data_IF_283913096297
#
_entry.id   IF_283913096297
#
_cell.length_a   1.000
_cell.length_b   1.000
_cell.length_c   1.000
_cell.angle_alpha   90.00
_cell.angle_beta   90.00
_cell.angle_gamma   90.00
#
_symmetry.space_group_name_H-M   'P 1'
#
loop_
_entity.id
_entity.type
_entity.pdbx_description
1 polymer ?
#
# COMPACT_ATOMS: atom_id res chain seq x y z
N UNK A 1 17.11 13.06 -14.59
CA UNK A 1 16.50 14.53 -14.19
C UNK A 1 17.56 15.09 -14.46
N UNK A 2 18.74 15.74 -14.57
CA UNK A 2 19.41 16.70 -15.34
C UNK A 2 19.26 17.44 -16.28
N UNK A 3 18.81 16.31 -16.87
CA UNK A 3 18.20 17.00 -18.66
C UNK A 3 16.50 17.88 -18.67
N UNK A 4 16.11 17.84 -17.46
CA UNK A 4 14.70 18.29 -17.11
C UNK A 4 15.20 19.80 -16.28
N UNK A 5 15.94 20.16 -15.98
CA UNK A 5 16.40 21.22 -14.85
C UNK A 5 15.70 22.46 -15.26
N UNK A 6 15.54 22.86 -16.57
CA UNK A 6 15.41 24.04 -17.24
C UNK A 6 13.87 23.91 -17.19
N UNK A 7 12.61 22.80 -17.17
CA UNK A 7 11.85 22.97 -16.93
C UNK A 7 10.96 22.88 -15.68
N UNK A 8 11.59 23.02 -14.41
CA UNK A 8 10.62 22.98 -12.96
C UNK A 8 9.95 24.43 -12.50
N UNK A 9 9.78 24.98 -13.60
CA UNK A 9 8.93 26.36 -13.37
C UNK A 9 7.78 25.90 -13.85
N UNK A 10 7.25 24.77 -14.54
CA UNK A 10 6.46 24.28 -14.95
C UNK A 10 5.44 23.17 -13.79
N UNK A 11 4.42 23.57 -13.60
CA UNK A 11 3.83 22.23 -12.69
C UNK A 11 3.80 20.96 -13.32
N UNK A 12 4.21 20.36 -12.60
CA UNK A 12 3.82 18.53 -12.88
C UNK A 12 2.68 19.04 -13.30
N UNK A 13 2.42 17.56 -14.86
CA UNK A 13 1.31 16.91 -15.15
C UNK A 13 0.73 15.82 -14.28
N UNK A 14 -0.71 16.26 -14.32
CA UNK A 14 -1.29 15.87 -13.82
C UNK A 14 -1.53 14.50 -13.80
N UNK A 15 -1.12 13.40 -13.28
CA UNK A 15 -1.70 12.32 -13.28
C UNK A 15 0.35 11.56 -13.72
N UNK A 16 1.05 11.97 -13.83
CA UNK A 16 2.12 11.83 -14.11
C UNK A 16 2.17 11.01 -15.37
N UNK A 17 1.50 10.79 -16.61
CA UNK A 17 1.56 10.14 -17.73
C UNK A 17 2.37 8.87 -18.30
N UNK A 18 3.61 9.38 -18.27
CA UNK A 18 4.69 9.15 -18.73
C UNK A 18 5.02 7.79 -17.88
N UNK A 19 5.08 8.62 -15.99
CA UNK A 19 5.54 7.47 -15.50
C UNK A 19 4.90 6.52 -15.32
N UNK A 20 3.26 6.49 -15.08
CA UNK A 20 2.30 5.78 -15.23
C UNK A 20 2.66 4.36 -16.23
N UNK A 21 2.78 4.98 -18.08
CA UNK A 21 2.74 4.07 -19.28
C UNK A 21 3.77 3.21 -18.58
N UNK A 22 5.19 4.06 -17.78
CA UNK A 22 6.52 3.07 -18.24
C UNK A 22 6.26 2.04 -16.46
N UNK A 23 5.26 2.45 -15.48
CA UNK A 23 4.99 1.66 -13.98
C UNK A 23 4.14 0.13 -14.77
N UNK A 24 2.94 1.01 -15.87
CA UNK A 24 2.09 -0.28 -16.54
C UNK A 24 2.35 -1.00 -16.82
N UNK A 25 3.38 -0.76 -18.56
CA UNK A 25 4.30 -1.81 -18.90
C UNK A 25 5.26 -2.60 -18.20
N UNK A 26 6.13 -2.13 -17.11
CA UNK A 26 6.84 -2.91 -16.24
C UNK A 26 5.97 -4.08 -15.18
N UNK A 27 5.14 -3.77 -15.00
CA UNK A 27 4.19 -4.51 -13.65
C UNK A 27 3.25 -5.32 -14.62
N UNK A 28 3.19 -5.15 -15.89
CA UNK A 28 1.98 -5.62 -16.93
C UNK A 28 0.39 -5.88 -16.13
N UNK A 29 0.23 -4.50 -15.69
CA UNK A 29 -1.02 -3.88 -15.16
C UNK A 29 -1.85 -2.50 -15.95
N UNK A 30 -2.86 -2.75 -15.79
CA UNK A 30 -3.59 -1.50 -16.70
C UNK A 30 -3.22 0.26 -16.05
N UNK A 31 -2.90 0.63 -16.78
CA UNK A 31 -2.57 2.44 -16.36
C UNK A 31 -3.21 2.84 -15.52
N UNK A 32 -4.84 2.14 -15.60
CA UNK A 32 -5.66 2.83 -15.17
C UNK A 32 -5.85 2.08 -13.15
N UNK A 33 -4.93 1.12 -12.93
CA UNK A 33 -5.26 0.84 -12.10
C UNK A 33 -4.22 0.91 -11.26
N UNK A 34 -3.05 2.13 -11.35
CA UNK A 34 -2.35 2.78 -10.57
C UNK A 34 -2.84 3.93 -9.95
N UNK A 35 -2.15 4.62 -9.01
CA UNK A 35 -2.49 5.81 -8.25
C UNK A 35 -0.95 6.16 -7.49
N UNK A 36 -0.66 7.71 -8.09
CA UNK A 36 0.62 7.80 -7.43
C UNK A 36 0.16 8.64 -6.40
N UNK A 37 1.37 8.78 -4.98
CA UNK A 37 1.30 10.02 -4.47
C UNK A 37 3.00 10.35 -4.02
N UNK A 38 3.24 11.63 -3.63
CA UNK A 38 4.50 12.04 -2.97
C UNK A 38 5.01 11.10 -2.41
N UNK A 39 5.14 10.10 -2.46
CA UNK A 39 5.65 8.95 -1.67
C UNK A 39 4.81 7.91 -1.56
N UNK A 40 5.38 7.28 -0.67
CA UNK A 40 3.78 5.89 -0.44
C UNK A 40 3.21 6.51 1.39
N UNK A 41 3.66 7.62 2.03
CA UNK A 41 3.57 8.52 3.14
C UNK A 41 1.79 9.15 2.39
N UNK A 42 1.82 10.11 1.29
CA UNK A 42 0.81 10.68 0.72
C UNK A 42 -0.50 9.31 0.20
N UNK A 43 0.14 8.13 -0.39
CA UNK A 43 -0.59 7.33 -0.84
C UNK A 43 -0.95 6.34 1.14
N UNK A 44 -0.36 6.13 1.81
CA UNK A 44 -1.27 6.14 2.84
C UNK A 44 -2.41 7.50 3.58
N UNK A 45 -1.81 8.36 3.27
CA UNK A 45 -3.07 9.36 3.90
C UNK A 45 -4.40 9.46 3.17
N UNK A 46 -3.79 9.03 1.58
CA UNK A 46 -5.19 9.46 0.75
C UNK A 46 -6.02 7.95 0.83
N UNK A 47 -5.60 6.99 0.74
CA UNK A 47 -6.85 5.95 1.07
C UNK A 47 -7.04 6.15 2.76
N UNK A 48 -6.49 6.54 3.74
CA UNK A 48 -7.29 6.79 5.02
C UNK A 48 -7.71 7.78 4.84
N UNK A 49 -7.73 8.50 4.72
CA UNK A 49 -9.17 9.72 4.43
C UNK A 49 -10.45 9.47 3.18
N UNK A 50 -9.83 8.70 2.45
CA UNK A 50 -11.19 8.27 1.66
C UNK A 50 -11.86 6.94 1.93
N UNK A 51 -11.51 6.28 3.12
CA UNK A 51 -12.05 4.81 3.50
C UNK A 51 -12.24 5.01 4.77
N UNK A 52 -11.72 6.23 5.66
CA UNK A 52 -12.14 6.07 7.17
C UNK A 52 -12.98 7.24 7.34
N UNK A 53 -13.74 6.69 8.34
CA UNK A 53 -14.99 7.78 9.21
C UNK A 53 -14.56 7.89 10.32
N UNK A 54 -15.30 8.55 11.40
CA UNK A 54 -14.80 8.34 12.72
C UNK A 54 -15.63 7.09 13.34
N UNK A 55 -15.31 6.24 14.04
CA UNK A 55 -15.92 5.20 14.35
C UNK A 55 -15.62 3.58 13.44
N UNK A 56 -14.87 3.63 12.24
CA UNK A 56 -14.46 2.60 11.66
C UNK A 56 -13.08 1.90 12.54
N UNK A 57 -12.42 0.97 12.08
CA UNK A 57 -11.38 -0.05 12.58
C UNK A 57 -10.43 0.02 11.56
N UNK A 58 -9.12 -0.41 11.85
CA UNK A 58 -8.11 -0.35 11.21
C UNK A 58 -7.89 -1.50 12.07
N UNK A 59 -7.15 -2.66 11.24
CA UNK A 59 -6.15 -3.91 11.87
C UNK A 59 -4.48 -3.90 11.26
N UNK A 60 -3.30 -3.67 11.86
CA UNK A 60 -2.37 -4.31 11.43
C UNK A 60 -1.21 -4.62 12.71
N UNK A 61 -0.17 -4.66 13.03
CA UNK A 61 0.89 -5.42 13.43
C UNK A 61 1.26 -4.12 14.74
N UNK A 62 1.79 -4.29 15.46
CA UNK A 62 2.49 -2.98 16.55
C UNK A 62 3.61 -2.82 16.77
N UNK A 63 4.65 -3.18 15.91
CA UNK A 63 5.60 -3.50 15.69
C UNK A 63 5.84 -3.39 13.67
N UNK A 64 5.09 -2.59 13.27
CA UNK A 64 5.34 -1.87 11.65
C UNK A 64 5.55 -0.83 11.44
N UNK A 65 5.23 -0.59 10.29
CA UNK A 65 5.04 1.38 9.57
C UNK A 65 4.23 1.79 10.45
N UNK A 66 4.72 2.91 11.29
CA UNK A 66 3.97 3.93 12.02
C UNK A 66 2.56 4.79 11.77
N UNK A 67 2.90 4.97 9.99
CA UNK A 67 2.06 6.05 9.18
C UNK A 67 0.75 5.34 9.21
N UNK A 68 0.60 4.13 9.03
CA UNK A 68 -0.74 3.44 9.17
C UNK A 68 -2.05 3.72 10.24
N UNK A 69 -0.87 3.86 11.77
CA UNK A 69 -1.24 4.06 12.50
C UNK A 69 -1.80 5.55 12.72
N UNK A 70 -1.33 6.64 12.58
CA UNK A 70 -0.96 7.87 12.68
C UNK A 70 -2.35 8.26 11.77
N UNK A 71 -2.19 7.83 10.43
CA UNK A 71 -3.55 8.66 9.81
C UNK A 71 -4.64 7.93 10.10
N UNK A 72 -5.05 6.78 10.65
CA UNK A 72 -5.91 6.04 10.80
C UNK A 72 -6.70 6.95 12.19
N UNK A 73 -5.64 7.21 12.85
CA UNK A 73 -5.73 8.24 14.59
C UNK A 73 -6.60 9.53 13.97
N UNK A 74 -5.84 9.95 12.78
CA UNK A 74 -6.56 11.47 12.27
C UNK A 74 -7.54 11.28 11.67
N UNK A 75 -8.45 10.63 10.94
CA UNK A 75 -9.51 10.22 10.50
C UNK A 75 -10.58 9.86 11.74
N UNK A 76 -9.62 9.38 13.09
CA UNK A 76 -10.75 8.83 14.18
C UNK A 76 -11.22 7.97 14.55
N UNK A 77 -10.49 7.24 13.56
CA UNK A 77 -10.76 5.47 13.75
C UNK A 77 -9.78 5.01 14.61
N UNK A 78 -10.59 3.40 15.13
CA UNK A 78 -10.04 2.91 15.88
C UNK A 78 -9.03 2.09 15.32
N UNK A 79 -7.74 2.24 16.22
CA UNK A 79 -6.08 1.08 15.53
C UNK A 79 -6.45 0.04 16.81
N UNK A 80 -6.63 -1.21 15.59
CA UNK A 80 -6.01 -2.55 16.25
C UNK A 80 -4.91 -3.04 16.16
N UNK A 81 -3.54 -3.09 16.73
CA UNK A 81 -2.75 -3.24 16.78
C UNK A 81 -2.40 -4.70 17.52
N UNK A 82 -1.93 -5.68 16.31
CA UNK A 82 -1.72 -7.33 16.71
C UNK A 82 -0.41 -7.57 17.24
N UNK A 83 0.11 -8.04 18.41
CA UNK A 83 1.66 -7.96 18.56
C UNK A 83 2.08 -9.31 17.71
N UNK A 84 3.37 -9.06 17.32
CA UNK A 84 4.53 -9.99 16.29
C UNK A 84 4.62 -11.15 17.28
N UNK A 85 4.28 -12.21 16.37
CA UNK A 85 4.82 -13.54 16.62
C UNK A 85 6.18 -14.22 16.12
N UNK A 86 6.93 -14.63 16.84
CA UNK A 86 8.28 -14.79 16.12
C UNK A 86 9.28 -14.22 15.64
N UNK A 87 8.55 -12.49 16.04
CA UNK A 87 9.26 -11.01 15.09
C UNK A 87 8.87 -10.92 13.69
N UNK A 88 7.39 -11.67 13.62
CA UNK A 88 6.99 -11.14 12.26
C UNK A 88 5.29 -11.41 12.16
N UNK A 89 4.79 -10.88 11.16
CA UNK A 89 3.30 -10.85 11.38
C UNK A 89 2.74 -11.94 11.77
N UNK A 90 2.24 -11.79 13.02
CA UNK A 90 0.67 -12.97 12.93
C UNK A 90 -0.51 -12.87 12.14
N UNK A 91 -0.19 -13.29 11.38
CA UNK A 91 -1.86 -13.09 10.83
C UNK A 91 -2.88 -13.92 10.86
N UNK A 92 -2.74 -14.70 11.59
CA UNK A 92 -3.56 -15.48 12.29
C UNK A 92 -4.34 -14.20 13.52
N UNK A 93 -3.34 -14.17 13.90
CA UNK A 93 -3.92 -12.81 15.20
C UNK A 93 -4.68 -11.42 14.34
N UNK A 94 -3.85 -10.86 13.67
CA UNK A 94 -4.61 -10.13 12.43
C UNK A 94 -6.17 -11.00 12.46
N UNK A 95 -6.34 -11.94 11.87
CA UNK A 95 -7.56 -12.50 11.31
C UNK A 95 -8.92 -12.78 12.25
N UNK A 96 -8.68 -13.02 12.91
CA UNK A 96 -9.46 -13.09 14.88
C UNK A 96 -9.77 -11.62 14.93
N UNK A 97 -8.95 -10.04 15.30
CA UNK A 97 -9.52 -9.08 15.16
C UNK A 97 -10.20 -8.56 13.86
N UNK A 98 -10.01 -9.04 12.60
CA UNK A 98 -11.03 -8.57 11.59
C UNK A 98 -12.77 -8.87 12.05
N UNK A 99 -13.30 -7.98 11.44
CA UNK A 99 -15.29 -8.31 11.89
C UNK A 99 -15.56 -7.24 10.57
N UNK A 100 -17.25 -6.90 11.00
CA UNK A 100 -17.73 -6.57 10.09
C UNK A 100 -17.31 -4.67 10.37
N UNK A 101 -16.76 -4.42 11.53
CA UNK A 101 -16.28 -2.74 11.37
C UNK A 101 -15.11 -2.54 10.89
N UNK A 102 -14.46 -3.39 10.15
CA UNK A 102 -12.98 -3.17 9.69
C UNK A 102 -13.30 -3.03 8.74
N UNK A 103 -12.32 -1.52 8.70
CA UNK A 103 -12.48 -1.01 7.74
C UNK A 103 -11.30 -1.02 6.49
N UNK A 104 -10.13 -1.52 6.94
CA UNK A 104 -8.82 -1.40 6.40
C UNK A 104 -8.24 -2.91 7.45
N UNK A 105 -7.12 -3.02 6.17
CA UNK A 105 -5.92 -3.99 6.96
C UNK A 105 -4.56 -3.59 6.20
N UNK A 106 -3.81 -3.09 6.92
CA UNK A 106 -2.55 -3.03 6.88
C UNK A 106 -1.54 -4.01 7.36
N UNK A 107 -0.92 -4.87 5.99
CA UNK A 107 0.22 -5.68 5.93
C UNK A 107 1.46 -4.56 5.65
N UNK A 108 2.50 -4.92 6.20
CA UNK A 108 4.17 -4.21 5.95
C UNK A 108 4.83 -6.02 5.29
N UNK A 109 5.22 -5.88 4.13
CA UNK A 109 5.94 -7.19 3.54
C UNK A 109 7.25 -6.86 2.53
N UNK A 110 8.05 -6.97 2.76
CA UNK A 110 9.15 -7.04 4.09
C UNK A 110 8.68 -6.38 5.17
N UNK A 111 9.02 -6.50 6.47
CA UNK A 111 8.54 -5.81 7.46
C UNK A 111 9.24 -4.64 7.69
N UNK A 112 8.73 -3.72 8.18
CA UNK A 112 9.74 -2.02 8.80
C UNK A 112 9.04 -2.38 10.38
N UNK A 113 10.17 -2.48 11.36
CA UNK A 113 11.84 -2.23 11.06
C UNK A 113 12.30 -4.00 11.19
N UNK A 114 11.35 -5.06 11.29
CA UNK A 114 12.25 -6.37 11.81
C UNK A 114 12.61 -7.08 10.54
N UNK A 115 12.13 -6.77 9.15
CA UNK A 115 13.09 -7.46 8.20
C UNK A 115 12.38 -8.57 7.56
N UNK A 116 11.44 -9.02 8.26
CA UNK A 116 10.79 -10.26 8.25
C UNK A 116 9.69 -10.02 7.10
N UNK A 117 9.66 -11.19 7.00
CA UNK A 117 8.09 -11.79 5.77
C UNK A 117 7.31 -12.94 6.16
N UNK A 118 5.87 -12.40 5.52
CA UNK A 118 5.28 -13.99 5.25
C UNK A 118 5.43 -14.44 3.87
N UNK A 119 5.51 -15.72 3.30
CA UNK A 119 5.44 -16.29 2.23
C UNK A 119 4.45 -16.39 1.49
N UNK A 120 4.52 -16.74 0.42
CA UNK A 120 3.05 -16.32 -1.04
C UNK A 120 2.18 -16.98 -0.03
N UNK A 121 2.13 -18.66 0.35
CA UNK A 121 1.12 -19.24 0.65
C UNK A 121 0.55 -18.59 1.98
N UNK A 122 1.00 -17.92 3.07
CA UNK A 122 0.68 -17.32 4.60
C UNK A 122 -0.51 -16.35 3.44
N UNK A 123 0.25 -15.37 2.68
CA UNK A 123 -0.69 -14.12 2.36
C UNK A 123 -1.83 -14.82 1.78
N UNK A 124 -1.66 -15.48 0.52
CA UNK A 124 -2.82 -16.94 0.33
C UNK A 124 -4.32 -16.89 0.86
N UNK A 125 -3.67 -17.72 2.27
CA UNK A 125 -4.36 -18.53 2.88
C UNK A 125 -4.97 -17.44 3.80
N UNK A 126 -4.08 -16.02 3.71
CA UNK A 126 -4.62 -15.10 4.92
C UNK A 126 -6.22 -14.39 3.85
N UNK A 127 -5.86 -14.07 2.24
CA UNK A 127 -6.94 -13.17 1.78
C UNK A 127 -8.32 -14.53 1.23
N UNK A 128 -8.05 -15.85 1.41
CA UNK A 128 -9.46 -16.75 0.99
C UNK A 128 -10.33 -16.20 2.38
N UNK A 129 -9.54 -16.05 3.83
CA UNK A 129 -10.48 -15.95 5.02
C UNK A 129 -10.76 -14.60 5.34
N UNK A 130 -9.96 -13.42 4.94
CA UNK A 130 -10.66 -12.16 5.03
C UNK A 130 -11.44 -11.44 3.71
N UNK A 131 -12.93 -10.97 4.31
CA UNK A 131 -13.65 -10.69 3.93
C UNK A 131 -13.78 -9.70 2.66
N UNK A 132 -13.92 -10.17 1.70
CA UNK A 132 -13.76 -9.25 0.20
C UNK A 132 -14.37 -8.09 0.48
N UNK A 133 -14.95 -7.62 1.41
CA UNK A 133 -15.31 -6.17 1.47
C UNK A 133 -14.30 -5.08 2.51
N UNK A 134 -13.23 -6.11 2.96
CA UNK A 134 -12.45 -5.53 3.57
C UNK A 134 -10.73 -5.56 2.63
N UNK A 135 -11.23 -3.70 2.24
CA UNK A 135 -9.29 -3.85 1.57
C UNK A 135 -8.08 -3.76 2.67
N UNK A 136 -7.20 -5.10 2.44
CA UNK A 136 -5.76 -5.43 2.52
C UNK A 136 -4.79 -4.78 2.01
N UNK A 137 -3.82 -3.82 2.26
CA UNK A 137 -2.87 -2.85 1.69
C UNK A 137 -2.17 -3.84 1.99
N UNK A 138 -1.08 -4.51 1.33
CA UNK A 138 0.41 -4.93 0.99
C UNK A 138 1.25 -3.88 0.66
N UNK A 139 2.12 -3.70 1.93
CA UNK A 139 3.28 -2.70 1.81
C UNK A 139 4.60 -3.12 1.37
N UNK A 140 4.73 -3.26 0.05
CA UNK A 140 5.98 -3.64 -0.52
C UNK A 140 7.10 -2.70 -0.88
N UNK A 141 7.30 -1.85 0.36
CA UNK A 141 8.24 -0.71 0.20
C UNK A 141 9.80 -0.97 -0.17
N UNK A 142 9.61 -2.58 0.40
CA UNK A 142 11.58 -3.11 0.47
C UNK A 142 11.30 -4.61 -0.67
N UNK A 143 10.65 -4.34 -1.34
CA UNK A 143 10.27 -5.64 -2.24
C UNK A 143 11.37 -5.86 -3.08
N UNK A 144 12.44 -4.79 -3.55
CA UNK A 144 13.64 -5.24 -4.29
C UNK A 144 14.55 -5.77 -3.54
N UNK A 145 14.49 -5.81 -2.43
CA UNK A 145 15.47 -6.62 -1.43
C UNK A 145 15.50 -7.64 -1.13
N UNK A 146 14.23 -8.32 -1.52
CA UNK A 146 13.88 -10.00 -1.63
C UNK A 146 14.26 -10.54 -2.69
N UNK A 147 15.56 -11.75 -1.59
CA UNK A 147 15.80 -12.61 -1.93
C UNK A 147 15.38 -13.91 -2.23
N UNK A 148 14.16 -14.34 -1.29
CA UNK A 148 13.28 -15.61 -1.04
C UNK A 148 12.43 -15.57 -1.91
N UNK A 149 12.64 -17.17 -2.41
CA UNK A 149 11.97 -17.47 -3.73
C UNK A 149 10.47 -18.09 -3.60
N UNK A 150 10.05 -18.15 -2.23
CA UNK A 150 8.70 -17.76 -1.79
C UNK A 150 8.00 -17.04 -1.27
N UNK A 151 8.79 -15.52 -1.94
CA UNK A 151 7.84 -14.31 -1.54
C UNK A 151 6.60 -14.16 -2.27
N UNK A 152 5.30 -13.61 -2.27
CA UNK A 152 4.13 -13.20 -2.44
C UNK A 152 4.71 -12.85 -3.91
N UNK A 153 4.09 -13.06 -4.66
CA UNK A 153 3.35 -12.51 -6.20
C UNK A 153 2.32 -11.73 -6.01
N UNK A 154 2.06 -10.56 -5.23
CA UNK A 154 1.10 -10.28 -5.02
C UNK A 154 0.31 -9.42 -6.19
N UNK A 155 0.79 -8.89 -7.33
CA UNK A 155 0.33 -8.85 -8.60
C UNK A 155 -0.79 -10.06 -8.79
N UNK A 156 -0.17 -11.13 -8.91
CA UNK A 156 -0.64 -12.49 -9.51
C UNK A 156 -2.11 -12.42 -8.43
N UNK A 157 -2.04 -12.40 -7.32
CA UNK A 157 -2.89 -12.17 -6.42
C UNK A 157 -4.03 -11.49 -6.58
N UNK A 158 -3.83 -10.51 -6.69
CA UNK A 158 -4.88 -9.65 -7.33
C UNK A 158 -5.57 -9.78 -8.86
N UNK A 159 -5.43 -10.96 -9.00
CA UNK A 159 -5.98 -11.38 -9.91
C UNK A 159 -7.59 -12.19 -9.32
N UNK A 160 -7.05 -12.89 -8.45
CA UNK A 160 -8.07 -13.62 -8.01
C UNK A 160 -9.04 -12.78 -6.48
N UNK A 161 -8.23 -11.63 -5.90
CA UNK A 161 -8.41 -11.24 -4.68
C UNK A 161 -8.44 -9.57 -4.76
N UNK A 162 -10.00 -9.36 -5.44
CA UNK A 162 -10.42 -7.59 -5.64
C UNK A 162 -10.23 -6.47 -4.75
N UNK A 163 -9.53 -7.55 -3.24
CA UNK A 163 -9.33 -6.44 -2.11
C UNK A 163 -7.78 -6.91 -1.64
N UNK A 164 -7.27 -6.78 -2.38
CA UNK A 164 -5.71 -7.31 -2.75
C UNK A 164 -5.11 -5.70 -3.04
N UNK A 165 -4.50 -4.99 -2.32
CA UNK A 165 -3.74 -3.97 -3.27
C UNK A 165 -1.69 -3.43 -2.64
N UNK A 166 -1.42 -3.40 -3.82
CA UNK A 166 -0.39 -3.78 -3.61
C UNK A 166 0.75 -2.03 -3.53
N UNK A 167 1.35 -1.46 -2.69
CA UNK A 167 2.05 -0.66 -2.40
C UNK A 167 3.43 -0.42 -2.62
N UNK A 168 4.14 0.22 -3.61
CA UNK A 168 5.54 0.59 -3.86
C UNK A 168 5.99 1.66 -4.30
N UNK A 169 7.18 1.95 -3.84
CA UNK A 169 7.97 3.24 -3.78
C UNK A 169 9.35 3.25 -4.61
N UNK A 170 9.72 4.61 -4.95
CA UNK A 170 11.43 4.88 -5.42
C UNK A 170 12.33 5.28 -4.63
N UNK A 171 11.72 5.41 -3.20
CA UNK A 171 12.49 5.77 -1.63
C UNK A 171 13.22 5.24 -1.46
N UNK A 172 13.24 3.60 -1.93
CA UNK A 172 14.10 2.41 -0.86
C UNK A 172 15.13 2.33 -2.15
N UNK A 173 15.23 1.07 -2.53
CA UNK A 173 16.37 0.51 -4.04
C UNK A 173 16.42 1.27 -4.68
N UNK A 174 15.79 2.11 -5.39
CA UNK A 174 16.00 2.90 -6.39
C UNK A 174 17.01 4.39 -5.77
N UNK A 175 16.77 4.74 -4.54
CA UNK A 175 17.46 5.95 -4.30
C UNK A 175 17.41 7.14 -4.26
N UNK A 176 15.99 6.78 -4.70
CA UNK A 176 15.31 8.10 -5.39
C UNK A 176 14.23 8.91 -4.02
N UNK A 177 14.60 8.97 -2.92
CA UNK A 177 14.11 9.07 -1.51
C UNK A 177 13.07 10.46 -2.01
N UNK A 178 14.67 11.51 -2.20
CA UNK A 178 14.02 12.85 -2.37
C UNK A 178 13.20 13.20 -3.58
N UNK A 179 12.99 12.69 -4.18
CA UNK A 179 11.72 12.83 -5.20
C UNK A 179 10.54 12.13 -5.19
N UNK A 180 10.18 12.01 -3.93
CA UNK A 180 9.15 11.67 -3.29
C UNK A 180 7.86 10.98 -4.36
N UNK A 181 8.31 10.26 -4.30
CA UNK A 181 7.34 8.89 -5.78
C UNK A 181 7.11 7.75 -5.02
N UNK A 182 5.53 7.39 -4.66
CA UNK A 182 4.92 6.32 -4.60
C UNK A 182 4.01 5.67 -5.17
N UNK A 183 3.52 4.69 -5.28
CA UNK A 183 2.38 4.17 -5.71
C UNK A 183 1.82 3.08 -5.10
N UNK A 184 0.47 3.43 -5.21
CA UNK A 184 -0.05 1.71 -5.28
C UNK A 184 -1.14 1.12 -6.66
N UNK A 185 -1.11 -0.11 -6.89
CA UNK A 185 -1.57 -0.47 -7.81
C UNK A 185 -3.30 -1.32 -7.21
N UNK A 186 -4.12 -1.03 -7.90
CA UNK A 186 -5.54 -1.87 -6.92
C UNK A 186 -6.99 -1.75 -8.01
N UNK A 187 -7.91 -2.29 -7.93
CA UNK A 187 -8.82 -2.06 -8.92
C UNK A 187 -9.45 -0.44 -9.01
N UNK A 188 -9.82 -0.52 -10.58
CA UNK A 188 -10.34 1.21 -10.86
C UNK A 188 -11.02 1.43 -10.28
N UNK A 189 -12.39 0.87 -9.21
CA UNK A 189 -13.17 1.68 -8.81
C UNK A 189 -12.47 2.07 -7.19
N UNK A 190 -11.60 0.99 -6.87
CA UNK A 190 -10.52 1.66 -5.60
C UNK A 190 -9.48 3.20 -5.92
N UNK A 191 -9.44 2.73 -7.16
CA UNK A 191 -8.08 3.92 -7.70
C UNK A 191 -9.51 5.55 -7.93
N UNK A 192 -10.59 5.18 -8.19
CA UNK A 192 -11.13 6.70 -8.86
C UNK A 192 -11.73 6.94 -7.39
N UNK A 193 -12.16 6.35 -6.15
CA UNK A 193 -12.25 7.04 -5.16
C UNK A 193 -10.86 7.21 -4.49
N UNK A 194 -10.28 6.91 -4.59
CA UNK A 194 -9.14 7.39 -3.78
C UNK A 194 -8.22 8.76 -4.77
N UNK A 195 -8.71 8.85 -5.73
CA UNK A 195 -7.79 9.88 -6.53
C UNK A 195 -8.65 11.35 -6.25
N UNK A 196 -10.20 11.11 -5.82
CA UNK A 196 -10.39 12.08 -5.42
C UNK A 196 -10.19 12.66 -4.29
N UNK A 197 -9.24 12.24 -3.18
CA UNK A 197 -8.51 13.13 -2.80
C UNK A 197 -7.18 13.64 -2.75
N UNK A 198 -6.66 13.06 -4.06
CA UNK A 198 -5.40 13.32 -4.66
C UNK A 198 -5.35 14.90 -4.79
N UNK A 199 -3.78 15.65 -4.31
CA UNK A 199 -3.84 17.09 -4.80
C UNK A 199 -3.39 16.86 -6.11
N UNK A 200 -4.34 17.46 -7.25
CA UNK A 200 -3.78 18.25 -8.57
C UNK A 200 -2.55 17.99 -8.78
N UNK A 201 -1.19 18.70 -8.01
CA UNK A 201 0.12 18.70 -8.44
C UNK A 201 1.05 18.22 -7.20
N UNK A 202 0.81 16.94 -7.40
CA UNK A 202 1.26 16.14 -6.19
C UNK A 202 2.83 15.51 -7.09
#
# INVERSE_FOLDING_TARGET
>A
ISNHLDELYYYPETGSPLLREAISQHLGVDASRILFGAGLDEVILMISRAVLTPGDKIVTSEATFGQYYHNAIVESAQVIQVPLKNGGFDLEGILNEVDDNTSLVWLCNPNNPTGTYFNHDDLKGFLERVPSHVPVLIDEAYFEFVTADDYPDTLKLQETFDNAFLLRTFSKAYGLAGLRVGYVVATNEAIEKWNIIRPPFN
#
